data_IF_958307863773
#
_entry.id   IF_958307863773
#
_cell.length_a   1.000
_cell.length_b   1.000
_cell.length_c   1.000
_cell.angle_alpha   90.00
_cell.angle_beta   90.00
_cell.angle_gamma   90.00
#
_symmetry.space_group_name_H-M   'P 1'
#
loop_
_entity.id
_entity.type
_entity.pdbx_description
1 polymer ?
#
# COMPACT_ATOMS: atom_id res chain seq x y z
N UNK A 1 10.99 60.72 33.05
CA UNK A 1 12.29 60.66 33.23
C UNK A 1 13.45 60.82 32.89
N UNK A 2 14.63 61.71 32.73
CA UNK A 2 15.27 61.83 31.61
C UNK A 2 16.44 60.31 31.28
N UNK A 3 16.73 60.23 30.41
CA UNK A 3 17.84 59.14 29.39
C UNK A 3 19.12 59.49 30.44
N UNK A 4 19.34 60.69 30.98
CA UNK A 4 20.64 60.88 31.65
C UNK A 4 20.81 60.45 32.97
N UNK A 5 19.98 60.31 34.02
CA UNK A 5 20.14 59.42 35.10
C UNK A 5 20.34 57.96 34.83
N UNK A 6 20.10 57.41 34.11
CA UNK A 6 20.66 55.68 33.54
C UNK A 6 21.91 55.49 33.62
N UNK A 7 22.85 56.49 32.74
CA UNK A 7 24.37 56.46 32.88
C UNK A 7 24.79 57.02 34.06
N UNK A 8 24.33 57.36 34.62
CA UNK A 8 25.53 57.93 35.98
C UNK A 8 25.72 56.50 36.78
N UNK A 9 24.54 56.29 36.86
CA UNK A 9 24.46 54.67 37.71
C UNK A 9 25.65 53.44 37.15
N UNK A 10 26.21 53.40 36.07
CA UNK A 10 27.23 52.52 35.24
C UNK A 10 28.62 52.75 35.50
N UNK A 11 28.93 54.36 36.21
CA UNK A 11 30.53 54.24 36.99
C UNK A 11 30.11 54.32 38.15
N UNK A 12 29.85 54.39 38.59
CA UNK A 12 29.76 54.23 40.35
C UNK A 12 30.10 52.11 40.58
N UNK A 13 31.53 52.51 41.25
CA UNK A 13 31.94 50.69 41.94
C UNK A 13 30.78 50.17 42.42
N UNK A 14 30.67 48.92 42.06
CA UNK A 14 29.13 47.94 42.41
C UNK A 14 28.98 48.00 44.12
N UNK A 15 30.68 48.30 44.89
CA UNK A 15 29.94 48.09 46.29
C UNK A 15 29.77 49.09 46.67
N UNK A 16 29.33 50.16 46.34
CA UNK A 16 28.62 51.57 46.44
C UNK A 16 27.24 51.01 46.04
N UNK A 17 26.47 50.24 45.70
CA UNK A 17 24.74 50.29 45.12
C UNK A 17 24.47 50.01 46.38
N UNK A 18 22.78 50.95 46.33
CA UNK A 18 21.85 51.02 47.31
C UNK A 18 21.46 49.07 46.87
N UNK A 19 20.70 48.81 47.93
CA UNK A 19 19.93 47.34 48.09
C UNK A 19 18.63 47.63 47.11
N UNK A 20 18.44 48.90 46.28
CA UNK A 20 16.92 48.62 45.57
C UNK A 20 17.85 48.60 44.00
N UNK A 21 18.78 49.50 43.90
CA UNK A 21 20.12 49.19 42.59
C UNK A 21 20.00 47.76 42.46
N UNK A 22 20.76 46.64 43.71
CA UNK A 22 21.10 45.42 43.38
C UNK A 22 19.82 45.23 42.90
N UNK A 23 18.44 45.08 43.47
CA UNK A 23 17.12 44.43 43.05
C UNK A 23 16.96 44.64 41.34
N UNK A 24 17.32 45.99 41.58
CA UNK A 24 16.83 46.40 39.81
C UNK A 24 17.96 45.96 38.45
N UNK A 25 18.73 45.41 39.22
CA UNK A 25 19.68 44.88 38.57
C UNK A 25 19.69 43.60 38.43
N UNK A 26 19.39 42.97 39.53
CA UNK A 26 18.87 41.01 39.10
C UNK A 26 17.73 41.25 38.75
N UNK A 27 16.33 42.13 38.64
CA UNK A 27 15.31 42.00 38.03
C UNK A 27 16.12 42.55 36.17
N UNK A 28 16.50 42.91 36.25
CA UNK A 28 16.61 43.04 34.86
C UNK A 28 17.48 41.48 34.14
N UNK A 29 18.42 41.21 34.92
CA UNK A 29 19.36 40.05 34.45
C UNK A 29 18.59 38.84 34.63
N UNK A 30 17.74 38.94 34.74
CA UNK A 30 16.55 37.67 34.96
C UNK A 30 15.77 37.92 34.06
N UNK A 31 14.95 38.89 33.56
CA UNK A 31 14.28 39.63 32.54
C UNK A 31 14.83 38.84 31.05
N UNK A 32 16.49 39.60 31.46
CA UNK A 32 16.84 39.26 29.93
C UNK A 32 17.26 38.32 29.68
N UNK A 33 17.88 36.95 30.59
CA UNK A 33 18.29 35.88 31.04
C UNK A 33 16.78 35.06 30.16
N UNK A 34 15.80 35.43 30.79
CA UNK A 34 14.50 34.69 29.89
C UNK A 34 14.12 35.05 28.52
N UNK A 35 14.56 36.58 28.19
CA UNK A 35 14.28 37.03 26.91
C UNK A 35 15.42 36.06 26.29
N UNK A 36 16.38 36.20 26.49
CA UNK A 36 17.46 35.01 25.49
C UNK A 36 17.44 33.64 25.41
N UNK A 37 17.04 32.82 26.74
CA UNK A 37 16.00 31.27 27.12
C UNK A 37 15.34 31.69 25.93
N UNK A 38 14.43 32.25 25.78
CA UNK A 38 13.22 32.77 25.03
C UNK A 38 13.82 32.33 23.64
N UNK A 39 14.74 33.08 23.09
CA UNK A 39 14.96 33.65 21.94
C UNK A 39 15.87 32.43 21.29
N UNK A 40 16.73 31.50 22.19
CA UNK A 40 17.69 30.65 22.26
C UNK A 40 16.31 29.65 21.64
N UNK A 41 15.37 29.43 22.12
CA UNK A 41 14.06 28.24 22.01
C UNK A 41 13.53 28.52 21.17
N UNK A 42 13.06 29.58 20.68
CA UNK A 42 12.51 30.27 19.02
C UNK A 42 13.83 30.07 18.25
N UNK A 43 14.91 30.46 18.21
CA UNK A 43 15.77 29.91 16.83
C UNK A 43 16.40 28.09 16.77
N UNK A 44 16.43 27.97 18.09
CA UNK A 44 16.34 26.26 18.03
C UNK A 44 14.71 26.00 17.63
N UNK A 45 13.71 25.79 17.83
CA UNK A 45 12.60 26.25 16.89
C UNK A 45 12.34 26.40 15.62
N UNK A 46 12.96 27.41 15.10
CA UNK A 46 13.37 27.68 13.44
C UNK A 46 14.13 26.88 12.70
N UNK A 47 15.30 26.81 13.68
CA UNK A 47 16.03 25.55 13.06
C UNK A 47 15.81 24.04 12.66
N UNK A 48 14.54 23.99 13.98
CA UNK A 48 14.11 22.45 13.97
C UNK A 48 12.66 22.34 12.95
N UNK A 49 12.70 23.27 11.74
CA UNK A 49 12.00 23.26 10.95
C UNK A 49 12.15 21.86 10.73
N UNK A 50 11.09 20.62 10.84
CA UNK A 50 11.29 19.05 10.28
C UNK A 50 10.70 19.56 9.22
N UNK A 51 11.56 19.42 8.03
CA UNK A 51 11.37 19.11 6.41
C UNK A 51 11.57 17.64 6.47
N UNK A 52 12.07 16.90 7.75
CA UNK A 52 11.96 15.36 7.59
C UNK A 52 10.62 14.79 7.78
N UNK A 53 9.77 15.64 8.01
CA UNK A 53 8.00 15.37 8.15
C UNK A 53 7.55 14.42 6.89
N UNK A 54 7.86 14.95 5.91
CA UNK A 54 7.70 14.29 4.69
C UNK A 54 8.73 14.58 4.17
N UNK A 55 8.90 12.95 3.25
CA UNK A 55 10.14 12.55 2.63
C UNK A 55 8.93 12.15 1.42
N UNK A 56 9.71 12.03 0.14
CA UNK A 56 9.42 11.11 -0.90
C UNK A 56 9.63 9.25 -0.75
N UNK A 57 8.51 8.98 -1.24
CA UNK A 57 8.30 7.38 -0.78
C UNK A 57 7.51 6.45 -1.79
N UNK A 58 7.48 5.55 -2.03
CA UNK A 58 6.58 4.71 -2.95
C UNK A 58 5.90 4.53 -1.66
N UNK A 59 3.85 4.31 -1.81
CA UNK A 59 3.15 3.56 -1.05
C UNK A 59 3.50 2.57 -0.92
N UNK A 60 3.07 1.07 -0.13
CA UNK A 60 3.02 -0.20 -0.48
C UNK A 60 1.80 -0.54 -1.52
N UNK A 61 2.41 -1.17 -2.11
CA UNK A 61 1.51 -1.87 -3.06
C UNK A 61 0.24 -2.56 -2.73
N UNK A 62 1.32 -3.93 -1.49
CA UNK A 62 0.77 -5.18 -1.21
C UNK A 62 0.70 -6.10 -2.03
N UNK A 63 0.88 -7.69 -1.89
CA UNK A 63 0.92 -8.83 -2.72
C UNK A 63 -0.84 -8.29 -3.08
N UNK A 64 -1.40 -9.20 -4.24
CA UNK A 64 -2.90 -9.25 -4.46
C UNK A 64 -3.50 -11.00 -4.56
N UNK A 65 -4.25 -11.31 -5.02
CA UNK A 65 -5.13 -12.03 -4.72
C UNK A 65 -6.54 -11.73 -5.91
N UNK A 66 -6.24 -12.27 -6.79
CA UNK A 66 -7.85 -12.39 -7.61
C UNK A 66 -8.13 -13.44 -8.00
N UNK A 67 -9.43 -13.63 -8.62
CA UNK A 67 -9.88 -15.13 -9.73
C UNK A 67 -9.71 -14.94 -10.97
N UNK A 68 -9.14 -15.99 -11.78
CA UNK A 68 -9.06 -16.02 -13.12
C UNK A 68 -10.62 -15.40 -13.66
N UNK A 69 -10.20 -14.70 -15.04
CA UNK A 69 -11.67 -14.39 -15.55
C UNK A 69 -11.66 -12.70 -14.90
N UNK A 70 -11.71 -12.58 -13.72
CA UNK A 70 -11.87 -11.33 -13.06
C UNK A 70 -11.01 -10.41 -13.53
N UNK A 71 -11.34 -9.22 -13.39
CA UNK A 71 -10.17 -7.70 -13.68
C UNK A 71 -9.56 -7.56 -12.35
N UNK A 72 -8.62 -7.31 -12.14
CA UNK A 72 -7.89 -7.00 -11.14
C UNK A 72 -7.36 -5.93 -11.75
N UNK A 73 -7.76 -4.22 -11.46
CA UNK A 73 -7.14 -3.17 -11.27
C UNK A 73 -6.68 -2.26 -9.93
N UNK A 74 -5.67 -1.63 -10.02
CA UNK A 74 -5.39 -0.73 -8.99
C UNK A 74 -3.69 0.51 -9.06
N UNK A 75 -4.31 1.25 -8.67
CA UNK A 75 -2.97 2.48 -8.58
C UNK A 75 -2.01 2.33 -7.97
N UNK A 76 -0.77 2.78 -8.59
CA UNK A 76 0.53 2.76 -7.58
C UNK A 76 0.47 4.64 -6.96
N UNK A 77 0.46 4.76 -6.32
CA UNK A 77 0.85 6.03 -5.50
C UNK A 77 2.15 6.19 -4.94
N UNK A 78 2.14 7.39 -4.71
CA UNK A 78 3.92 7.78 -4.08
C UNK A 78 3.26 9.17 -3.30
N UNK A 79 3.99 9.17 -2.17
CA UNK A 79 4.00 10.86 -1.35
C UNK A 79 5.17 11.32 -2.02
N UNK A 80 5.23 12.64 -2.39
CA UNK A 80 6.20 13.82 -2.96
C UNK A 80 5.62 14.73 -3.00
N UNK A 81 6.33 15.14 -1.30
CA UNK A 81 6.19 16.95 -0.81
C UNK A 81 6.97 17.63 -1.08
N UNK A 82 7.74 17.42 -2.21
CA UNK A 82 8.77 18.32 -2.86
C UNK A 82 8.27 18.74 -4.28
N UNK A 83 7.08 18.38 -4.65
CA UNK A 83 6.36 18.01 -6.21
C UNK A 83 6.91 18.07 -7.32
N UNK A 84 8.01 17.25 -7.11
CA UNK A 84 9.14 16.85 -8.42
C UNK A 84 8.14 16.39 -9.03
N UNK A 85 8.71 16.08 -10.65
CA UNK A 85 8.07 15.34 -11.40
C UNK A 85 8.36 14.18 -11.12
N UNK A 86 7.34 13.31 -11.22
CA UNK A 86 7.18 11.73 -10.43
C UNK A 86 7.46 11.20 -12.27
N UNK A 87 8.54 9.52 -12.68
CA UNK A 87 7.89 8.46 -13.13
C UNK A 87 7.79 7.48 -12.37
N UNK A 88 7.06 6.97 -13.37
CA UNK A 88 6.54 5.65 -12.98
C UNK A 88 7.15 4.08 -14.04
N UNK A 89 7.09 2.88 -13.52
CA UNK A 89 7.36 2.03 -14.15
C UNK A 89 6.79 1.10 -13.54
N UNK A 90 6.57 -0.35 -14.67
CA UNK A 90 6.80 -1.51 -14.12
C UNK A 90 7.31 -2.38 -15.31
N UNK A 91 7.69 -3.68 -14.31
CA UNK A 91 8.58 -4.81 -15.33
C UNK A 91 8.19 -5.75 -14.71
N UNK A 92 8.42 -7.27 -15.47
CA UNK A 92 7.84 -8.81 -15.40
C UNK A 92 6.42 -8.63 -15.15
N UNK A 93 5.62 -7.85 -15.99
CA UNK A 93 4.27 -8.19 -15.92
C UNK A 93 3.54 -9.31 -16.69
N UNK A 94 2.87 -10.51 -15.65
CA UNK A 94 2.11 -11.35 -16.43
C UNK A 94 1.45 -11.30 -18.18
N UNK A 95 1.33 -12.06 -19.14
CA UNK A 95 0.96 -11.74 -20.03
C UNK A 95 -0.48 -11.21 -20.21
N UNK A 96 -0.58 -10.52 -21.04
CA UNK A 96 -2.18 -9.85 -21.11
C UNK A 96 -2.15 -8.52 -19.68
N UNK A 97 -1.28 -8.82 -18.79
CA UNK A 97 -1.50 -7.30 -18.45
C UNK A 97 -0.60 -6.09 -18.99
N UNK A 98 -1.52 -4.77 -18.20
CA UNK A 98 -1.11 -3.57 -18.65
C UNK A 98 -0.61 -2.99 -17.52
N UNK A 99 0.54 -2.22 -17.01
CA UNK A 99 0.78 -0.75 -16.36
C UNK A 99 0.72 0.71 -17.25
N UNK A 100 -0.28 1.32 -17.03
CA UNK A 100 -0.24 2.59 -18.11
C UNK A 100 0.02 4.05 -16.53
N UNK A 101 1.90 4.12 -16.92
CA UNK A 101 2.33 5.35 -16.71
C UNK A 101 1.68 6.43 -16.31
N UNK A 102 0.99 6.72 -17.12
CA UNK A 102 0.69 8.24 -17.00
C UNK A 102 -0.94 7.90 -15.87
N UNK A 103 -1.46 7.17 -16.14
CA UNK A 103 -2.94 7.39 -14.81
C UNK A 103 -2.42 6.13 -13.51
N UNK A 104 -0.87 5.86 -14.12
CA UNK A 104 0.02 4.88 -12.55
C UNK A 104 -1.05 3.41 -12.75
N UNK A 105 -2.09 3.33 -13.22
CA UNK A 105 -3.03 2.19 -13.10
C UNK A 105 -2.40 0.58 -13.36
N UNK A 106 -2.16 -0.21 -12.65
CA UNK A 106 -2.31 -1.22 -13.32
C UNK A 106 -3.46 -2.06 -13.90
N UNK A 107 -3.73 -3.00 -14.82
CA UNK A 107 -4.76 -3.64 -15.13
C UNK A 107 -4.23 -5.11 -15.72
N UNK A 108 -5.42 -6.10 -15.21
CA UNK A 108 -4.74 -7.80 -15.72
C UNK A 108 -6.48 -8.51 -15.48
N UNK A 109 -6.88 -8.81 -16.78
CA UNK A 109 -7.77 -10.10 -16.42
C UNK A 109 -6.87 -11.65 -16.99
N UNK A 110 -6.34 -12.06 -15.91
CA UNK A 110 -6.02 -13.11 -16.30
C UNK A 110 -7.11 -14.20 -16.80
N UNK A 111 -6.61 -15.14 -18.07
CA UNK A 111 -6.97 -16.12 -18.58
C UNK A 111 -7.54 -17.17 -18.05
N UNK A 112 -7.97 -18.30 -18.33
CA UNK A 112 -7.94 -19.89 -17.09
C UNK A 112 -6.90 -20.54 -17.09
N UNK A 113 -6.27 -20.31 -18.27
CA UNK A 113 -5.15 -20.96 -18.13
C UNK A 113 -4.00 -20.19 -17.36
N UNK A 114 -4.25 -19.30 -16.80
CA UNK A 114 -3.24 -18.33 -16.45
C UNK A 114 -3.44 -18.53 -14.91
N UNK A 115 -4.20 -19.26 -14.26
CA UNK A 115 -3.72 -19.56 -12.49
C UNK A 115 -2.57 -20.09 -12.29
N UNK A 116 -2.45 -19.33 -11.43
CA UNK A 116 -0.87 -19.96 -10.15
C UNK A 116 -0.70 -18.25 -9.67
N UNK A 117 0.94 -18.91 -8.88
CA UNK A 117 1.42 -17.56 -8.54
C UNK A 117 2.27 -16.86 -9.57
N UNK A 118 2.58 -15.64 -9.38
CA UNK A 118 3.49 -14.21 -10.53
C UNK A 118 3.96 -13.49 -9.46
N UNK A 119 5.67 -14.32 -8.62
CA UNK A 119 5.96 -13.72 -8.15
C UNK A 119 7.05 -12.66 -8.38
N UNK A 120 7.55 -11.74 -7.92
CA UNK A 120 8.50 -10.59 -8.68
C UNK A 120 8.04 -9.31 -9.50
N UNK A 121 6.78 -8.99 -9.41
CA UNK A 121 6.18 -8.22 -9.73
C UNK A 121 6.44 -6.17 -9.92
N UNK A 122 7.36 -6.11 -10.75
CA UNK A 122 8.55 -4.71 -10.35
C UNK A 122 7.86 -3.51 -10.51
N UNK A 123 7.37 -2.49 -9.25
CA UNK A 123 7.14 -1.47 -9.80
C UNK A 123 8.13 -0.74 -8.86
N UNK A 124 8.08 0.44 -9.68
CA UNK A 124 9.20 1.23 -9.50
C UNK A 124 8.88 3.40 -9.45
N UNK A 125 8.97 3.86 -8.71
CA UNK A 125 8.84 5.64 -8.90
C UNK A 125 10.14 6.31 -8.80
N UNK A 126 11.00 7.32 -9.45
CA UNK A 126 10.93 8.04 -9.38
C UNK A 126 11.06 9.43 -9.36
N UNK A 127 11.53 10.43 -8.90
CA UNK A 127 11.53 11.62 -8.26
C UNK A 127 12.81 12.40 -9.40
N UNK A 128 13.40 12.06 -10.13
CA UNK A 128 14.69 12.44 -10.69
C UNK A 128 15.93 12.36 -9.73
N UNK A 129 15.68 11.94 -8.79
CA UNK A 129 17.22 12.19 -7.63
C UNK A 129 16.89 10.75 -7.13
N UNK A 130 16.10 10.45 -6.21
CA UNK A 130 15.48 9.36 -5.66
C UNK A 130 14.83 8.13 -5.97
N UNK A 131 14.64 7.31 -5.91
CA UNK A 131 14.29 6.04 -6.84
C UNK A 131 13.43 4.88 -5.66
N UNK A 132 12.46 4.91 -5.56
CA UNK A 132 12.00 3.27 -4.72
C UNK A 132 11.23 2.53 -5.59
N UNK A 133 11.17 0.98 -4.98
CA UNK A 133 10.85 -0.35 -5.73
C UNK A 133 10.45 -1.05 -5.00
N UNK A 134 9.26 -1.96 -5.69
CA UNK A 134 8.51 -2.68 -4.64
C UNK A 134 8.16 -3.61 -5.38
N UNK A 135 8.66 -4.89 -5.16
CA UNK A 135 8.27 -6.40 -6.09
C UNK A 135 6.97 -6.95 -5.19
N UNK A 136 5.90 -7.16 -5.44
CA UNK A 136 4.84 -7.56 -5.50
C UNK A 136 4.38 -9.00 -6.17
N UNK A 137 3.82 -10.40 -5.05
CA UNK A 137 2.96 -11.24 -6.07
C UNK A 137 1.55 -11.16 -6.41
N UNK A 138 0.94 -11.83 -7.69
CA UNK A 138 0.09 -11.77 -7.45
C UNK A 138 -0.55 -12.75 -7.91
N UNK A 139 -1.05 -13.91 -6.96
CA UNK A 139 -2.09 -14.77 -6.60
C UNK A 139 -3.20 -14.60 -7.30
N UNK A 140 -3.28 -15.71 -8.67
CA UNK A 140 -4.19 -15.97 -9.58
C UNK A 140 -5.28 -17.23 -9.06
N UNK A 141 -6.29 -16.94 -8.57
CA UNK A 141 -6.81 -18.73 -8.01
C UNK A 141 -8.25 -19.03 -9.09
N UNK A 142 -8.06 -19.95 -9.64
CA UNK A 142 -9.41 -21.06 -9.41
C UNK A 142 -10.30 -20.66 -8.85
N UNK A 143 -11.72 -20.18 -8.22
CA UNK A 143 -13.00 -20.19 -8.28
C UNK A 143 -13.09 -22.31 -8.03
N UNK A 144 -13.45 -22.41 -7.02
CA UNK A 144 -14.34 -24.24 -6.64
C UNK A 144 -15.12 -23.97 -7.71
N UNK A 145 -15.18 -24.45 -9.09
CA UNK A 145 -16.33 -24.06 -9.77
C UNK A 145 -16.84 -25.73 -9.57
N UNK A 146 -18.13 -26.60 -9.14
CA UNK A 146 -18.85 -27.83 -9.11
C UNK A 146 -18.77 -27.75 -10.23
N UNK A 147 -18.51 -27.44 -11.62
CA UNK A 147 -18.36 -28.30 -13.04
C UNK A 147 -16.66 -28.61 -13.17
N UNK A 148 -16.19 -27.86 -12.30
CA UNK A 148 -14.60 -28.43 -12.55
C UNK A 148 -14.58 -29.50 -11.32
N UNK A 149 -14.75 -30.79 -12.14
CA UNK A 149 -14.73 -32.09 -10.87
C UNK A 149 -13.79 -32.94 -10.85
N UNK A 150 -12.71 -32.82 -11.49
CA UNK A 150 -11.27 -32.97 -11.18
C UNK A 150 -10.06 -32.54 -10.56
N UNK A 151 -10.67 -30.98 -11.03
CA UNK A 151 -10.09 -29.60 -9.81
C UNK A 151 -8.54 -29.40 -10.65
N UNK A 152 -8.54 -29.48 -11.70
CA UNK A 152 -7.56 -29.71 -12.28
C UNK A 152 -7.74 -28.05 -13.38
N UNK A 153 -8.43 -26.90 -13.19
CA UNK A 153 -8.73 -25.78 -13.74
C UNK A 153 -9.07 -25.44 -14.94
N UNK A 154 -9.55 -26.78 -15.71
CA UNK A 154 -10.24 -26.77 -17.08
C UNK A 154 -11.49 -27.17 -16.79
N UNK A 155 -12.60 -26.98 -17.16
CA UNK A 155 -13.71 -27.34 -17.49
C UNK A 155 -14.04 -28.33 -18.71
N UNK A 156 -13.57 -29.90 -19.28
CA UNK A 156 -13.32 -30.04 -20.12
C UNK A 156 -13.84 -31.27 -20.07
N UNK A 157 -13.44 -32.39 -21.29
CA UNK A 157 -13.57 -34.08 -21.11
C UNK A 157 -13.33 -35.12 -19.87
N UNK A 158 -12.34 -34.69 -19.62
CA UNK A 158 -11.95 -35.16 -18.16
C UNK A 158 -12.44 -35.03 -16.90
N UNK A 159 -13.67 -33.95 -16.98
CA UNK A 159 -14.37 -33.89 -16.09
C UNK A 159 -15.60 -34.82 -16.26
N UNK A 160 -15.98 -34.98 -17.34
CA UNK A 160 -17.22 -35.74 -17.83
C UNK A 160 -16.77 -37.55 -17.79
N UNK A 161 -15.29 -37.68 -18.00
CA UNK A 161 -14.87 -39.00 -17.17
C UNK A 161 -14.62 -39.17 -16.03
N UNK A 162 -14.31 -38.20 -15.41
CA UNK A 162 -14.36 -38.18 -13.75
C UNK A 162 -16.12 -38.84 -13.06
N UNK A 163 -17.16 -38.04 -13.72
CA UNK A 163 -18.06 -38.89 -13.40
C UNK A 163 -18.77 -39.52 -13.84
N UNK A 164 -18.24 -40.63 -15.04
CA UNK A 164 -18.68 -41.83 -15.53
C UNK A 164 -17.73 -42.70 -14.79
N UNK A 165 -16.55 -42.18 -14.26
CA UNK A 165 -16.32 -43.21 -13.86
C UNK A 165 -16.97 -43.84 -12.02
N UNK A 166 -17.58 -43.30 -11.33
CA UNK A 166 -18.62 -43.23 -10.09
C UNK A 166 -19.93 -43.09 -10.80
N UNK A 167 -20.58 -43.33 -11.63
CA UNK A 167 -22.01 -43.56 -12.12
C UNK A 167 -22.89 -44.96 -12.01
N UNK A 168 -23.70 -44.13 -10.86
CA UNK A 168 -24.31 -45.75 -9.94
C UNK A 168 -24.13 -45.66 -8.58
N UNK A 169 -23.05 -44.39 -8.46
CA UNK A 169 -23.36 -44.42 -6.66
C UNK A 169 -24.08 -43.33 -6.32
N UNK A 170 -24.79 -43.94 -5.01
CA UNK A 170 -25.92 -42.87 -4.52
C UNK A 170 -25.61 -42.68 -2.87
N UNK A 171 -25.80 -40.60 -2.61
CA UNK A 171 -25.54 -40.74 -1.22
C UNK A 171 -25.96 -39.65 -0.79
N UNK A 172 -25.55 -38.83 -0.28
CA UNK A 172 -26.34 -37.64 0.15
C UNK A 172 -26.09 -36.46 -0.95
N UNK A 173 -27.33 -35.73 -1.31
CA UNK A 173 -27.01 -34.70 -2.09
C UNK A 173 -25.72 -33.84 -1.76
N UNK A 174 -24.89 -33.29 -2.78
CA UNK A 174 -23.58 -32.82 -2.55
C UNK A 174 -22.47 -33.45 -2.14
N UNK A 175 -22.56 -35.11 -1.46
CA UNK A 175 -21.39 -35.42 -1.52
C UNK A 175 -19.90 -35.67 -1.53
N UNK A 176 -19.82 -35.03 -2.97
CA UNK A 176 -18.62 -36.01 -3.61
C UNK A 176 -18.80 -34.76 -5.24
N UNK A 177 -17.82 -34.55 -5.65
CA UNK A 177 -17.50 -33.46 -6.76
C UNK A 177 -18.67 -34.27 -7.81
N UNK A 178 -18.26 -35.54 -8.17
CA UNK A 178 -19.23 -35.93 -9.15
C UNK A 178 -20.82 -35.79 -8.91
N UNK A 179 -21.24 -35.39 -7.91
CA UNK A 179 -22.61 -35.28 -8.03
C UNK A 179 -22.96 -33.79 -8.33
N UNK A 180 -22.96 -32.96 -8.80
CA UNK A 180 -22.30 -32.10 -9.84
C UNK A 180 -24.16 -31.54 -9.67
N UNK A 181 -25.11 -32.06 -10.01
CA UNK A 181 -26.14 -31.69 -9.95
C UNK A 181 -27.09 -31.58 -8.64
N UNK A 182 -26.62 -31.87 -7.57
CA UNK A 182 -26.62 -32.11 -6.19
C UNK A 182 -28.00 -33.17 -5.74
N UNK A 183 -28.80 -33.98 -7.05
CA UNK A 183 -29.38 -34.85 -6.52
C UNK A 183 -28.98 -36.06 -6.05
N UNK A 184 -27.91 -36.37 -5.56
CA UNK A 184 -27.73 -37.87 -4.29
C UNK A 184 -27.35 -38.64 -5.47
N UNK A 185 -27.32 -38.78 -6.62
CA UNK A 185 -27.05 -40.04 -7.67
C UNK A 185 -26.83 -39.33 -8.94
N UNK A 186 -25.34 -40.16 -8.46
CA UNK A 186 -24.34 -39.99 -9.85
C UNK A 186 -25.04 -40.75 -11.29
N UNK A 187 -25.32 -39.69 -12.43
CA UNK A 187 -25.53 -40.08 -13.43
C UNK A 187 -25.41 -39.27 -14.70
N UNK A 188 -25.92 -39.74 -15.96
CA UNK A 188 -25.75 -38.97 -16.82
C UNK A 188 -26.28 -37.34 -16.97
N UNK A 189 -27.03 -36.84 -15.74
CA UNK A 189 -27.65 -35.91 -15.83
C UNK A 189 -26.30 -34.60 -14.81
N UNK A 190 -25.47 -35.74 -14.02
CA UNK A 190 -24.43 -34.73 -13.84
C UNK A 190 -23.50 -34.34 -14.97
N UNK A 191 -23.30 -34.61 -16.19
CA UNK A 191 -22.42 -34.74 -17.50
C UNK A 191 -23.22 -33.16 -17.92
N UNK A 192 -24.77 -33.08 -17.78
CA UNK A 192 -25.05 -32.11 -18.38
C UNK A 192 -24.90 -30.35 -17.93
N UNK A 193 -24.34 -30.00 -16.71
CA UNK A 193 -23.94 -28.72 -16.44
C UNK A 193 -22.62 -28.81 -17.59
N UNK A 194 -21.53 -29.59 -17.06
CA UNK A 194 -20.34 -29.67 -17.91
C UNK A 194 -20.13 -29.32 -19.14
N UNK A 195 -21.59 -30.21 -20.02
CA UNK A 195 -22.07 -29.84 -21.70
C UNK A 195 -22.62 -28.81 -21.95
N UNK A 196 -22.97 -27.75 -20.85
CA UNK A 196 -23.46 -26.26 -21.21
C UNK A 196 -22.51 -25.43 -21.39
N UNK A 197 -21.21 -25.49 -20.62
CA UNK A 197 -19.78 -25.03 -20.58
C UNK A 197 -19.18 -24.84 -21.50
N UNK A 198 -18.71 -25.90 -22.29
CA UNK A 198 -18.28 -26.09 -23.31
C UNK A 198 -18.49 -26.00 -25.00
N UNK A 199 -19.27 -25.42 -24.62
CA UNK A 199 -20.56 -24.81 -26.01
C UNK A 199 -20.85 -23.32 -25.58
N UNK A 200 -20.12 -22.96 -24.50
CA UNK A 200 -20.19 -21.04 -24.99
C UNK A 200 -18.39 -20.40 -24.28
N UNK A 201 -17.81 -21.24 -24.36
CA UNK A 201 -16.24 -20.56 -24.57
C UNK A 201 -15.31 -20.48 -25.83
#
# INVERSE_FOLDING_TARGET
>A
MSQNTLLYQIKQPIDNWSKDDWYRTIALVIVILGALAMLSYLLFALISDDRSSESFYLSPIDDKSIHEGSLLEFTVAASNPDESTLSFSASNLPDGANFDAQSQTFSWVPTYAQAGDYPDIHFKVSNGGEVYTEDIAIIVTQPNDPTDVNQDGDIDVLDVISIRQRCGDVGKSGWISEDVNHDGIINVLDMIPIGQYSIEG
#
